data_IF_437873891631
#
_entry.id   IF_437873891631
#
_cell.length_a   1.000
_cell.length_b   1.000
_cell.length_c   1.000
_cell.angle_alpha   90.00
_cell.angle_beta   90.00
_cell.angle_gamma   90.00
#
_symmetry.space_group_name_H-M   'P 1'
#
loop_
_entity.id
_entity.type
_entity.pdbx_description
1 polymer ?
#
# COMPACT_ATOMS: atom_id res chain seq x y z
N UNK A 1 45.74 17.70 43.26
CA UNK A 1 46.90 18.32 43.18
C UNK A 1 47.70 17.82 42.59
N UNK A 2 47.38 17.39 40.94
CA UNK A 2 48.34 16.81 39.91
C UNK A 2 47.79 17.44 38.81
N UNK A 3 49.07 18.24 38.36
CA UNK A 3 48.64 19.14 37.19
C UNK A 3 48.06 18.73 35.69
N UNK A 4 47.80 19.49 34.83
CA UNK A 4 47.47 19.36 33.94
C UNK A 4 48.46 20.02 32.66
N UNK A 5 48.68 19.27 32.15
CA UNK A 5 49.91 19.99 30.99
C UNK A 5 49.91 19.18 29.51
N UNK A 6 49.74 20.52 29.04
CA UNK A 6 49.88 20.55 27.30
C UNK A 6 50.10 19.13 26.54
N UNK A 7 48.79 18.85 25.25
CA UNK A 7 49.07 18.44 24.42
C UNK A 7 48.84 19.53 22.82
N UNK A 8 50.38 19.67 22.31
CA UNK A 8 50.79 20.19 21.48
C UNK A 8 50.06 19.75 20.03
N UNK A 9 49.53 20.95 19.14
CA UNK A 9 48.72 20.62 18.30
C UNK A 9 49.41 21.19 17.03
N UNK A 10 50.19 19.89 16.54
CA UNK A 10 51.10 19.86 14.44
C UNK A 10 50.06 20.12 13.93
N UNK A 11 50.09 21.05 13.33
CA UNK A 11 49.51 21.74 12.25
C UNK A 11 50.70 20.85 10.75
N UNK A 12 49.64 19.73 10.15
CA UNK A 12 50.28 19.36 8.71
C UNK A 12 49.36 20.16 7.49
N UNK A 13 50.38 21.47 7.49
CA UNK A 13 49.57 21.46 5.85
C UNK A 13 49.92 20.68 4.53
N UNK A 14 49.42 20.12 3.85
CA UNK A 14 49.50 19.31 2.63
C UNK A 14 48.64 20.04 1.55
N UNK A 15 49.18 20.26 0.88
CA UNK A 15 48.96 21.37 -0.57
C UNK A 15 47.83 20.34 -1.38
N UNK A 16 47.14 21.00 -2.29
CA UNK A 16 46.75 20.77 -3.29
C UNK A 16 47.19 20.37 -4.54
N UNK A 17 46.66 19.20 -4.35
CA UNK A 17 46.58 18.79 -6.11
C UNK A 17 45.48 18.67 -6.91
N UNK A 18 44.95 18.95 -7.78
CA UNK A 18 43.92 19.02 -8.69
C UNK A 18 43.47 17.63 -8.89
N UNK A 19 42.53 17.51 -9.82
CA UNK A 19 41.58 16.44 -10.55
C UNK A 19 40.98 15.30 -9.46
N UNK A 20 40.11 15.60 -9.18
CA UNK A 20 39.15 14.59 -9.40
C UNK A 20 37.48 14.73 -8.98
N UNK A 21 36.63 14.61 -9.53
CA UNK A 21 35.19 14.97 -9.75
C UNK A 21 34.64 14.35 -8.39
N UNK A 22 33.69 14.17 -8.26
CA UNK A 22 33.00 13.22 -7.14
C UNK A 22 32.05 12.05 -7.88
N UNK A 23 32.53 11.32 -7.48
CA UNK A 23 31.53 9.81 -8.20
C UNK A 23 30.16 9.99 -7.38
N UNK A 24 29.30 10.01 -8.42
CA UNK A 24 27.62 10.08 -8.18
C UNK A 24 27.37 8.49 -7.88
N UNK A 25 27.02 8.59 -6.83
CA UNK A 25 26.08 7.18 -6.47
C UNK A 25 24.98 6.97 -7.27
N UNK A 26 24.88 6.46 -7.83
CA UNK A 26 23.64 5.95 -9.03
C UNK A 26 23.13 4.67 -8.36
N UNK A 27 21.93 4.97 -7.39
CA UNK A 27 21.35 4.06 -7.11
C UNK A 27 20.22 2.98 -7.69
N UNK A 28 20.26 2.51 -8.21
CA UNK A 28 19.63 1.65 -9.32
C UNK A 28 18.74 1.05 -8.01
N UNK A 29 17.70 1.42 -8.71
CA UNK A 29 16.19 0.62 -7.99
C UNK A 29 15.95 -0.60 -8.49
N UNK A 30 16.25 -1.62 -8.60
CA UNK A 30 16.53 -3.10 -9.19
C UNK A 30 14.66 -3.90 -9.01
N UNK A 31 14.05 -3.35 -9.81
CA UNK A 31 12.57 -4.39 -9.47
C UNK A 31 12.77 -5.62 -9.74
N UNK A 32 13.33 -6.51 -8.96
CA UNK A 32 13.62 -8.15 -8.94
C UNK A 32 12.18 -8.75 -9.42
N UNK A 33 12.05 -8.78 -10.19
CA UNK A 33 10.85 -9.96 -10.76
C UNK A 33 11.48 -11.40 -10.71
N UNK A 34 11.13 -11.93 -9.62
CA UNK A 34 11.44 -13.40 -9.84
C UNK A 34 10.71 -14.61 -10.37
N UNK A 35 11.14 -14.73 -11.74
CA UNK A 35 10.56 -15.83 -12.56
C UNK A 35 11.06 -16.72 -11.95
N UNK A 36 10.56 -17.84 -11.16
CA UNK A 36 10.74 -19.45 -11.03
C UNK A 36 10.73 -20.03 -12.06
N UNK A 37 11.51 -20.51 -13.16
CA UNK A 37 12.01 -21.13 -13.87
C UNK A 37 13.10 -22.61 -13.40
N UNK A 38 11.91 -23.60 -13.26
CA UNK A 38 12.31 -24.86 -12.89
C UNK A 38 13.64 -25.47 -13.75
N UNK A 39 14.81 -25.18 -13.07
CA UNK A 39 16.04 -26.67 -14.03
C UNK A 39 16.35 -27.71 -13.13
N UNK A 40 16.12 -28.97 -13.24
CA UNK A 40 16.31 -29.77 -12.61
C UNK A 40 17.40 -30.04 -13.04
N UNK A 41 18.58 -29.91 -11.30
CA UNK A 41 20.23 -29.67 -11.41
C UNK A 41 20.61 -31.58 -11.53
N UNK A 42 20.52 -32.68 -12.34
CA UNK A 42 21.17 -34.06 -11.88
C UNK A 42 22.41 -33.74 -11.30
N UNK A 43 22.73 -34.71 -10.22
CA UNK A 43 23.46 -35.43 -9.15
C UNK A 43 24.51 -36.33 -9.84
N UNK A 44 25.38 -36.17 -10.73
CA UNK A 44 26.05 -37.46 -11.05
C UNK A 44 27.54 -38.17 -10.32
N UNK A 45 27.26 -39.46 -9.71
CA UNK A 45 28.33 -40.77 -9.19
C UNK A 45 29.11 -40.81 -7.61
N UNK A 46 28.79 -42.04 -7.28
CA UNK A 46 29.41 -42.33 -6.60
C UNK A 46 29.38 -43.94 -6.76
N UNK A 47 30.36 -44.65 -6.65
CA UNK A 47 30.52 -46.31 -7.22
C UNK A 47 30.01 -47.13 -6.53
N UNK A 48 29.77 -48.62 -6.46
CA UNK A 48 29.06 -49.63 -6.48
C UNK A 48 29.03 -50.49 -5.20
N UNK A 49 28.25 -50.84 -4.48
CA UNK A 49 28.56 -52.01 -3.64
C UNK A 49 27.35 -53.03 -3.78
N UNK A 50 27.74 -54.37 -3.68
CA UNK A 50 27.03 -55.69 -3.77
C UNK A 50 25.64 -55.65 -4.07
N UNK A 51 24.91 -56.55 -4.84
CA UNK A 51 24.16 -57.88 -4.82
C UNK A 51 23.63 -58.83 -3.91
N UNK A 52 22.29 -58.60 -3.32
CA UNK A 52 21.93 -59.67 -2.98
C UNK A 52 20.54 -59.77 -3.96
N UNK A 53 20.17 -60.76 -4.32
CA UNK A 53 19.21 -61.73 -5.38
C UNK A 53 17.92 -62.00 -4.31
N UNK A 54 16.55 -61.44 -4.43
CA UNK A 54 15.41 -62.16 -3.77
C UNK A 54 14.59 -61.90 -4.92
N UNK A 55 14.15 -62.84 -5.37
CA UNK A 55 12.95 -63.19 -6.28
C UNK A 55 11.67 -62.66 -5.64
N UNK A 56 10.93 -62.12 -6.41
CA UNK A 56 9.35 -61.58 -6.13
C UNK A 56 8.82 -61.82 -7.64
N UNK A 57 7.42 -62.45 -7.63
CA UNK A 57 6.75 -62.46 -8.49
C UNK A 57 5.70 -62.04 -8.88
N UNK A 58 6.32 -61.92 -10.40
CA UNK A 58 5.30 -60.68 -11.85
C UNK A 58 4.26 -61.15 -11.40
N UNK A 59 3.24 -59.75 -10.97
CA UNK A 59 1.99 -59.83 -11.37
C UNK A 59 1.62 -58.18 -12.12
N UNK A 60 0.93 -59.21 -13.56
CA UNK A 60 0.31 -57.69 -14.09
C UNK A 60 -0.01 -56.08 -13.80
N UNK A 61 0.21 -55.04 -13.95
CA UNK A 61 -0.24 -53.96 -13.65
C UNK A 61 -1.58 -53.65 -14.62
N UNK A 62 -2.87 -54.13 -13.97
CA UNK A 62 -3.83 -53.76 -14.84
C UNK A 62 -4.18 -51.96 -14.83
N UNK A 63 -3.96 -51.81 -16.06
CA UNK A 63 -4.29 -50.05 -16.83
C UNK A 63 -5.57 -49.59 -16.09
N UNK A 64 -5.48 -49.25 -15.03
CA UNK A 64 -6.78 -48.32 -14.97
C UNK A 64 -6.05 -46.87 -15.36
N UNK A 65 -6.96 -46.93 -16.62
CA UNK A 65 -7.20 -45.05 -17.05
C UNK A 65 -8.16 -44.39 -16.67
N UNK A 66 -7.35 -43.45 -15.19
CA UNK A 66 -7.58 -42.31 -14.63
C UNK A 66 -8.20 -41.39 -15.54
N UNK A 67 -8.82 -41.04 -16.16
CA UNK A 67 -9.06 -39.71 -16.72
C UNK A 67 -8.86 -38.78 -16.27
N UNK A 68 -7.93 -37.77 -16.42
CA UNK A 68 -7.67 -36.80 -15.60
C UNK A 68 -8.76 -35.96 -16.75
N UNK A 69 -9.51 -35.56 -15.49
CA UNK A 69 -10.34 -34.40 -15.99
C UNK A 69 -10.12 -33.15 -15.56
N UNK A 70 -9.14 -32.56 -16.18
CA UNK A 70 -8.32 -31.06 -16.07
C UNK A 70 -9.81 -30.23 -16.53
N UNK A 71 -10.68 -29.79 -15.08
CA UNK A 71 -11.84 -29.01 -15.25
C UNK A 71 -10.62 -27.62 -15.55
N UNK A 72 -10.94 -27.29 -16.65
CA UNK A 72 -10.26 -25.92 -16.87
C UNK A 72 -11.37 -24.92 -16.18
N UNK A 73 -11.67 -23.94 -15.11
CA UNK A 73 -12.47 -23.43 -14.70
C UNK A 73 -12.66 -22.22 -15.81
N UNK A 74 -13.71 -21.92 -16.61
CA UNK A 74 -13.79 -21.36 -17.55
C UNK A 74 -14.51 -19.74 -16.58
N UNK A 75 -13.58 -19.31 -16.27
CA UNK A 75 -13.73 -17.72 -15.39
C UNK A 75 -14.08 -16.44 -16.10
N UNK A 76 -15.45 -16.43 -16.47
CA UNK A 76 -15.66 -16.26 -17.18
C UNK A 76 -16.05 -14.60 -16.45
N UNK A 77 -15.99 -13.55 -16.88
CA UNK A 77 -16.42 -12.40 -16.07
C UNK A 77 -18.07 -12.59 -15.72
N UNK A 78 -18.67 -12.22 -13.84
CA UNK A 78 -19.79 -12.42 -13.68
C UNK A 78 -20.98 -11.37 -14.27
N UNK A 79 -21.92 -11.55 -14.69
CA UNK A 79 -23.13 -10.46 -14.66
C UNK A 79 -22.66 -9.57 -13.53
N UNK A 80 -23.18 -8.45 -14.38
CA UNK A 80 -23.10 -6.79 -13.74
C UNK A 80 -23.91 -6.70 -12.66
N UNK A 81 -23.13 -6.61 -11.27
CA UNK A 81 -23.71 -6.42 -10.19
C UNK A 81 -24.31 -5.04 -9.89
N UNK A 82 -25.76 -5.35 -10.27
CA UNK A 82 -26.67 -3.76 -10.57
C UNK A 82 -27.55 -3.07 -9.14
N UNK A 83 -26.92 -4.11 -8.28
CA UNK A 83 -27.15 -3.18 -6.82
C UNK A 83 -26.58 -1.78 -6.18
N UNK A 84 -27.17 -1.24 -5.94
CA UNK A 84 -26.54 0.06 -5.11
C UNK A 84 -25.58 0.27 -4.45
N UNK A 85 -24.35 0.76 -4.49
CA UNK A 85 -23.44 1.01 -3.42
C UNK A 85 -24.32 0.74 -1.73
N UNK A 86 -23.84 0.35 -0.98
CA UNK A 86 -24.39 -0.10 0.51
C UNK A 86 -23.59 1.39 0.82
N UNK A 87 -24.11 2.01 2.49
CA UNK A 87 -23.45 2.93 2.70
C UNK A 87 -22.32 1.79 3.93
N UNK A 88 -21.16 2.60 3.77
CA UNK A 88 -19.81 2.17 4.84
C UNK A 88 -20.18 1.48 6.45
N UNK A 89 -20.23 0.55 6.42
CA UNK A 89 -20.33 -0.08 8.07
C UNK A 89 -18.95 0.57 8.71
N UNK A 90 -19.13 1.51 10.13
CA UNK A 90 -18.66 2.29 10.79
C UNK A 90 -18.56 1.84 12.45
N UNK A 91 -19.60 1.03 12.52
CA UNK A 91 -19.61 0.87 14.26
C UNK A 91 -18.33 -0.39 14.01
N UNK A 92 -17.54 -0.05 15.83
CA UNK A 92 -17.38 -1.04 16.39
C UNK A 92 -17.35 -2.75 16.02
N UNK A 93 -16.19 -3.43 15.95
CA UNK A 93 -17.00 -4.80 16.58
C UNK A 93 -16.37 -5.23 17.24
N UNK A 94 -15.51 -4.58 18.38
CA UNK A 94 -14.62 -5.10 19.39
C UNK A 94 -14.92 -3.87 20.47
N UNK A 95 -15.53 -4.00 21.52
CA UNK A 95 -15.25 -3.36 22.83
C UNK A 95 -13.91 -3.17 23.55
N UNK A 96 -14.04 -1.79 23.87
CA UNK A 96 -12.86 -1.20 24.39
C UNK A 96 -12.31 -1.91 26.06
N UNK A 97 -13.16 -2.58 26.59
CA UNK A 97 -12.42 -3.75 27.42
C UNK A 97 -12.34 -4.99 27.05
N UNK A 98 -12.17 -5.20 25.98
CA UNK A 98 -11.55 -6.44 25.03
C UNK A 98 -10.03 -6.81 25.99
N UNK A 99 -9.68 -8.21 26.52
CA UNK A 99 -8.46 -8.72 27.34
C UNK A 99 -7.72 -9.59 26.12
N UNK A 100 -8.47 -9.59 24.80
CA UNK A 100 -7.80 -10.22 23.88
C UNK A 100 -8.21 -9.82 22.27
N UNK A 101 -7.82 -8.62 22.45
CA UNK A 101 -8.52 -7.88 21.27
C UNK A 101 -8.03 -8.36 19.99
N UNK A 102 -6.96 -8.80 19.66
CA UNK A 102 -6.23 -9.65 18.25
C UNK A 102 -7.18 -10.56 17.91
N UNK A 103 -7.56 -11.40 18.99
CA UNK A 103 -8.27 -12.48 18.52
C UNK A 103 -9.50 -12.46 18.19
N UNK A 104 -10.26 -11.09 19.08
CA UNK A 104 -11.99 -11.17 18.90
C UNK A 104 -11.74 -10.54 17.70
N UNK A 105 -10.63 -9.56 17.36
CA UNK A 105 -10.53 -8.25 15.92
C UNK A 105 -10.60 -9.73 14.86
N UNK A 106 -9.52 -10.96 14.85
CA UNK A 106 -9.23 -11.63 13.74
C UNK A 106 -10.79 -12.49 13.98
N UNK A 107 -10.96 -13.09 14.80
CA UNK A 107 -12.57 -13.83 14.76
C UNK A 107 -13.85 -13.20 14.33
N UNK A 108 -14.04 -11.74 14.38
CA UNK A 108 -15.05 -11.18 13.61
C UNK A 108 -14.32 -10.19 11.77
N UNK A 109 -13.68 -10.17 11.86
CA UNK A 109 -13.05 -9.84 10.32
C UNK A 109 -12.68 -10.94 9.44
N UNK A 110 -12.11 -11.61 9.91
CA UNK A 110 -12.13 -13.00 8.89
C UNK A 110 -13.16 -13.51 7.89
N UNK A 111 -14.22 -13.15 8.17
CA UNK A 111 -15.66 -13.98 7.43
C UNK A 111 -15.14 -12.71 5.89
N UNK A 112 -14.81 -11.67 5.98
CA UNK A 112 -14.63 -10.48 5.75
C UNK A 112 -13.52 -9.89 4.89
N UNK A 113 -12.68 -11.12 4.96
CA UNK A 113 -11.23 -11.21 4.50
C UNK A 113 -10.99 -12.29 2.92
N UNK A 114 -10.64 -11.78 2.38
CA UNK A 114 -10.89 -12.92 0.99
C UNK A 114 -9.65 -13.36 0.69
N UNK A 115 -9.15 -14.16 -0.50
CA UNK A 115 -8.26 -14.47 -1.15
C UNK A 115 -8.63 -14.15 -2.70
N UNK A 116 -7.52 -13.34 -3.13
CA UNK A 116 -7.62 -13.20 -4.67
C UNK A 116 -6.61 -14.58 -5.30
N UNK A 117 -7.26 -15.62 -6.22
CA UNK A 117 -5.91 -15.95 -6.93
C UNK A 117 -6.59 -15.62 -8.39
N UNK A 118 -5.55 -15.31 -9.27
CA UNK A 118 -4.98 -14.96 -10.57
C UNK A 118 -5.09 -16.76 -11.40
N UNK A 119 -5.06 -16.34 -12.49
CA UNK A 119 -5.40 -17.69 -13.13
C UNK A 119 -3.90 -18.09 -13.89
N UNK A 120 -2.82 -16.96 -13.00
CA UNK A 120 -1.58 -16.58 -13.49
C UNK A 120 -0.67 -17.96 -12.74
N UNK A 121 -1.65 -17.65 -11.45
CA UNK A 121 -0.91 -18.49 -10.06
C UNK A 121 -0.36 -17.26 -9.09
N UNK A 122 -0.89 -16.30 -9.21
CA UNK A 122 -0.76 -15.04 -8.65
C UNK A 122 -1.76 -15.10 -7.42
N UNK A 123 -1.39 -14.50 -6.17
CA UNK A 123 -1.84 -14.51 -4.76
C UNK A 123 -2.11 -13.68 -4.15
N UNK A 124 -3.14 -13.16 -3.51
CA UNK A 124 -3.38 -11.88 -2.85
C UNK A 124 -4.19 -11.88 -1.82
N UNK A 125 -4.70 -10.97 -1.39
CA UNK A 125 -6.19 -10.42 -0.25
C UNK A 125 -6.80 -9.66 -0.71
N UNK A 126 -8.10 -9.54 0.12
CA UNK A 126 -9.17 -8.01 -0.70
C UNK A 126 -9.92 -7.95 1.32
N UNK A 127 -10.13 -6.96 0.58
CA UNK A 127 -11.79 -6.85 2.29
C UNK A 127 -13.04 -6.66 1.79
N UNK A 128 -14.02 -7.11 1.68
CA UNK A 128 -15.52 -6.79 1.23
C UNK A 128 -16.16 -5.83 2.75
N UNK A 129 -15.89 -4.58 1.78
CA UNK A 129 -16.32 -3.58 2.37
C UNK A 129 -17.64 -3.11 2.07
N UNK A 130 -18.45 -3.56 1.10
CA UNK A 130 -19.79 -3.39 1.02
C UNK A 130 -20.78 -4.85 0.56
N UNK A 131 -21.56 -5.07 1.41
CA UNK A 131 -22.05 -6.39 1.47
C UNK A 131 -22.92 -6.37 0.29
N UNK A 132 -23.11 -5.46 -1.01
CA UNK A 132 -23.71 -5.86 -2.07
C UNK A 132 -22.22 -6.66 -3.08
N UNK A 133 -21.48 -7.05 -2.56
CA UNK A 133 -20.51 -7.85 -3.08
C UNK A 133 -19.51 -7.33 -3.94
N UNK A 134 -18.46 -5.72 -3.03
CA UNK A 134 -17.76 -5.00 -3.67
C UNK A 134 -16.41 -5.50 -2.88
N UNK A 135 -15.25 -5.53 -2.87
CA UNK A 135 -14.05 -6.15 -2.28
C UNK A 135 -12.85 -4.95 -3.02
N UNK A 136 -12.31 -4.57 -1.75
CA UNK A 136 -11.27 -3.35 -1.75
C UNK A 136 -9.66 -4.44 -1.68
N UNK A 137 -8.95 -4.30 -2.65
CA UNK A 137 -7.66 -5.00 -2.75
C UNK A 137 -6.81 -3.88 -3.22
N UNK A 138 -5.14 -4.20 -3.25
CA UNK A 138 -4.15 -3.54 -4.10
C UNK A 138 -3.66 -3.61 -5.28
N UNK A 139 -3.91 -2.77 -6.43
CA UNK A 139 -3.69 -2.26 -7.52
C UNK A 139 -2.79 -3.55 -8.26
N UNK A 140 -1.78 -3.52 -7.50
CA UNK A 140 -0.55 -4.80 -7.97
C UNK A 140 -1.01 -6.01 -7.98
N UNK A 141 -1.90 -6.60 -7.02
CA UNK A 141 -2.50 -7.59 -6.21
C UNK A 141 -3.34 -8.11 -8.19
N UNK A 142 -4.23 -7.33 -8.41
CA UNK A 142 -4.99 -7.61 -9.89
C UNK A 142 -4.18 -6.84 -11.14
N UNK A 143 -2.78 -6.59 -11.31
CA UNK A 143 -2.40 -6.01 -12.64
C UNK A 143 -2.52 -6.56 -13.84
N UNK A 144 -2.97 -6.15 -14.73
CA UNK A 144 -3.21 -6.42 -15.82
C UNK A 144 -4.25 -7.64 -15.91
N UNK A 145 -5.46 -7.83 -15.35
CA UNK A 145 -6.60 -8.95 -15.73
C UNK A 145 -7.41 -8.17 -15.10
N UNK A 146 -8.72 -8.45 -15.79
CA UNK A 146 -10.19 -8.17 -15.66
C UNK A 146 -11.03 -8.88 -15.24
N UNK A 147 -10.66 -10.41 -14.48
CA UNK A 147 -10.87 -11.18 -13.55
C UNK A 147 -10.45 -12.17 -12.89
N UNK A 148 -10.83 -12.42 -12.10
CA UNK A 148 -9.95 -13.11 -11.04
C UNK A 148 -10.82 -14.08 -10.17
N UNK A 149 -10.44 -15.64 -9.84
CA UNK A 149 -11.58 -16.36 -8.70
C UNK A 149 -10.67 -15.37 -6.83
N UNK A 150 -12.20 -15.36 -6.50
CA UNK A 150 -12.33 -15.00 -5.12
C UNK A 150 -12.62 -15.94 -4.50
N UNK A 151 -11.82 -16.48 -2.79
CA UNK A 151 -12.01 -17.25 -1.89
C UNK A 151 -12.41 -16.95 -1.17
N UNK A 152 -13.35 -17.09 -0.42
CA UNK A 152 -13.60 -16.64 0.87
C UNK A 152 -13.36 -17.76 1.85
N UNK A 153 -13.67 -17.14 3.33
CA UNK A 153 -13.28 -17.75 4.12
C UNK A 153 -13.82 -18.90 4.78
N UNK A 154 -15.16 -19.55 4.37
CA UNK A 154 -15.63 -20.70 4.08
C UNK A 154 -15.05 -21.35 3.15
N UNK A 155 -14.09 -21.44 1.94
CA UNK A 155 -13.71 -22.08 1.32
C UNK A 155 -14.63 -22.10 -0.02
N UNK A 156 -15.29 -21.34 -0.16
CA UNK A 156 -16.35 -21.19 -1.77
C UNK A 156 -15.50 -20.14 -2.24
N UNK A 157 -15.45 -20.59 -3.82
CA UNK A 157 -14.87 -19.56 -5.06
C UNK A 157 -15.47 -19.18 -6.02
N UNK A 158 -15.26 -18.02 -6.19
CA UNK A 158 -16.97 -17.42 -6.96
C UNK A 158 -16.24 -16.47 -7.95
N UNK A 159 -16.21 -16.30 -9.40
CA UNK A 159 -15.61 -15.39 -10.13
C UNK A 159 -15.89 -14.16 -10.07
N UNK A 160 -14.80 -12.79 -10.21
CA UNK A 160 -14.75 -11.56 -9.31
C UNK A 160 -14.03 -10.80 -10.63
N UNK A 161 -15.34 -9.51 -11.22
CA UNK A 161 -14.72 -8.93 -11.74
C UNK A 161 -14.18 -7.87 -11.32
N UNK A 162 -12.62 -7.48 -12.20
CA UNK A 162 -11.88 -5.98 -11.64
C UNK A 162 -13.16 -5.21 -12.53
N UNK A 163 -13.66 -4.21 -11.16
CA UNK A 163 -13.96 -2.93 -11.93
C UNK A 163 -13.54 -1.62 -12.29
N UNK A 164 -12.25 -1.80 -11.57
CA UNK A 164 -11.14 -0.83 -11.86
C UNK A 164 -10.16 -0.58 -10.85
N UNK A 165 -8.99 0.35 -11.40
CA UNK A 165 -7.78 0.04 -10.51
C UNK A 165 -6.96 1.26 -10.87
N UNK A 166 -6.37 1.81 -9.61
CA UNK A 166 -5.70 3.17 -9.54
C UNK A 166 -4.21 2.66 -9.41
N UNK A 167 -3.57 2.63 -10.35
CA UNK A 167 -2.04 2.37 -9.77
C UNK A 167 -1.49 3.47 -9.31
N UNK A 168 -2.06 4.98 -8.96
CA UNK A 168 -1.55 5.68 -8.61
C UNK A 168 -1.82 5.95 -7.08
N UNK A 169 -2.57 5.26 -6.67
CA UNK A 169 -2.82 4.91 -5.11
C UNK A 169 -2.98 3.36 -4.91
N UNK A 170 -2.34 3.10 -5.64
CA UNK A 170 -2.30 1.39 -5.17
C UNK A 170 -3.71 0.38 -4.90
N UNK A 171 -4.77 0.90 -5.33
CA UNK A 171 -5.87 0.63 -5.05
C UNK A 171 -7.12 -0.51 -6.45
N UNK A 172 -7.57 -0.97 -5.69
CA UNK A 172 -8.28 -1.56 -7.01
C UNK A 172 -9.41 -2.50 -6.29
N UNK A 173 -10.80 -1.96 -7.28
CA UNK A 173 -12.26 -2.94 -6.59
C UNK A 173 -12.72 -3.84 -7.56
N UNK A 174 -12.98 -4.73 -6.97
CA UNK A 174 -13.55 -6.40 -7.35
C UNK A 174 -14.64 -6.53 -7.03
N UNK A 175 -16.09 -7.26 -8.03
CA UNK A 175 -16.99 -7.15 -7.97
C UNK A 175 -17.64 -8.51 -7.79
N UNK A 176 -18.14 -9.20 -6.93
CA UNK A 176 -18.47 -10.43 -7.37
C UNK A 176 -19.97 -10.59 -7.13
N UNK A 177 -20.65 -11.20 -7.68
CA UNK A 177 -22.29 -11.64 -8.11
C UNK A 177 -22.81 -12.14 -6.64
N UNK A 178 -23.26 -11.75 -6.05
CA UNK A 178 -23.51 -11.95 -4.25
C UNK A 178 -23.87 -10.61 -3.38
N UNK A 179 -24.86 -11.25 -2.69
CA UNK A 179 -25.24 -10.22 -1.83
C UNK A 179 -25.22 -10.37 -0.02
N UNK A 180 -25.12 -10.26 0.65
CA UNK A 180 -25.48 -10.43 2.11
C UNK A 180 -24.34 -10.17 2.77
N UNK A 181 -22.87 -10.14 1.61
CA UNK A 181 -22.10 -10.30 2.33
C UNK A 181 -21.58 -9.90 3.86
N UNK A 182 -20.54 -10.30 4.40
CA UNK A 182 -19.72 -9.36 5.66
C UNK A 182 -19.05 -8.41 5.55
N UNK A 183 -19.60 -7.16 5.56
CA UNK A 183 -18.59 -5.74 5.05
C UNK A 183 -18.06 -5.77 6.58
N UNK A 184 -16.43 -5.37 6.48
CA UNK A 184 -15.49 -4.74 7.41
C UNK A 184 -16.35 -3.27 7.45
N UNK A 185 -16.30 -3.41 8.53
CA UNK A 185 -16.47 -1.64 9.47
C UNK A 185 -15.31 -0.74 8.99
N UNK A 186 -15.33 0.15 8.27
CA UNK A 186 -14.27 1.16 7.96
C UNK A 186 -14.61 2.16 9.35
N UNK A 187 -13.08 2.60 9.23
CA UNK A 187 -12.47 3.93 9.98
C UNK A 187 -12.50 5.19 9.18
N UNK A 188 -13.69 5.22 8.93
CA UNK A 188 -13.67 6.89 8.16
C UNK A 188 -13.52 8.47 9.12
N UNK A 189 -12.88 8.99 8.82
CA UNK A 189 -13.01 10.37 9.29
C UNK A 189 -12.11 10.30 11.00
N UNK A 190 -11.62 8.98 11.16
CA UNK A 190 -10.87 8.87 12.41
C UNK A 190 -9.06 8.70 11.84
N UNK A 191 -8.24 9.82 12.88
CA UNK A 191 -6.64 9.93 12.86
C UNK A 191 -6.52 8.29 13.42
N UNK A 192 -5.71 7.63 12.51
CA UNK A 192 -4.57 7.16 13.57
C UNK A 192 -3.77 7.49 13.91
N UNK A 193 -3.27 7.11 14.91
CA UNK A 193 -1.88 7.32 15.99
C UNK A 193 -0.82 6.71 16.19
N UNK A 194 0.74 7.30 16.21
CA UNK A 194 1.11 6.16 16.57
C UNK A 194 1.21 5.54 17.40
N UNK A 195 1.62 4.24 18.01
CA UNK A 195 1.81 3.28 19.33
C UNK A 195 0.35 2.92 19.42
N UNK A 196 -0.82 3.31 18.70
CA UNK A 196 -1.99 2.23 18.40
C UNK A 196 -2.39 0.90 17.90
N UNK A 197 -2.88 -0.23 18.32
CA UNK A 197 -2.53 -1.52 18.11
C UNK A 197 -2.94 -1.58 16.64
N UNK A 198 -2.06 -1.98 16.03
CA UNK A 198 -2.38 -2.26 14.11
C UNK A 198 -2.61 -3.94 14.02
N UNK A 199 -3.50 -4.50 13.60
CA UNK A 199 -3.78 -5.85 13.60
C UNK A 199 -3.93 -5.83 11.61
N UNK A 200 -2.77 -6.23 10.80
CA UNK A 200 -2.75 -7.24 9.31
C UNK A 200 -3.18 -8.54 9.55
N UNK A 201 -4.28 -8.16 8.65
CA UNK A 201 -5.22 -9.89 8.09
C UNK A 201 -5.16 -10.06 6.67
N UNK A 202 -4.70 -11.04 6.19
CA UNK A 202 -4.54 -11.57 5.09
C UNK A 202 -5.36 -13.16 4.81
N UNK A 203 -5.29 -13.80 3.46
CA UNK A 203 -5.72 -15.28 3.48
C UNK A 203 -4.45 -15.40 2.69
N UNK A 204 -3.24 -15.80 2.65
CA UNK A 204 -1.81 -16.80 1.82
C UNK A 204 -2.03 -17.37 2.08
N UNK A 205 -1.94 -18.05 0.75
CA UNK A 205 -1.00 -19.13 -0.01
C UNK A 205 -2.25 -20.42 0.34
N UNK A 206 -3.71 -20.55 0.11
CA UNK A 206 -4.83 -21.17 0.31
C UNK A 206 -4.87 -22.01 1.58
N UNK A 207 -3.71 -21.60 2.81
CA UNK A 207 -3.53 -21.74 4.25
C UNK A 207 -5.18 -20.97 5.10
N UNK A 208 -5.51 -21.43 5.98
CA UNK A 208 -6.25 -20.33 7.03
C UNK A 208 -5.51 -18.82 7.12
N UNK A 209 -6.48 -17.83 7.17
CA UNK A 209 -6.28 -16.45 7.04
C UNK A 209 -4.84 -16.56 7.98
N UNK A 210 -4.07 -15.56 7.52
CA UNK A 210 -3.28 -15.30 8.79
C UNK A 210 -3.18 -13.60 9.19
N UNK A 211 -2.91 -13.70 10.46
CA UNK A 211 -3.23 -12.60 11.19
C UNK A 211 -1.53 -11.85 11.82
N UNK A 212 -1.26 -11.10 11.98
CA UNK A 212 -0.25 -10.82 12.67
C UNK A 212 -0.69 -9.27 13.22
N UNK A 213 -0.08 -8.81 14.26
CA UNK A 213 -0.09 -7.68 14.93
C UNK A 213 1.07 -6.91 15.17
N UNK A 214 1.02 -5.71 15.63
CA UNK A 214 1.75 -4.34 15.70
C UNK A 214 1.02 -2.99 16.13
N UNK A 215 1.62 -2.13 16.30
CA UNK A 215 1.50 -0.83 15.81
C UNK A 215 1.39 0.14 15.06
N UNK A 216 0.26 0.96 14.36
CA UNK A 216 0.56 2.23 14.07
C UNK A 216 2.26 2.45 14.64
N UNK A 217 3.26 2.81 13.56
CA UNK A 217 4.48 3.05 13.96
C UNK A 217 4.66 4.72 13.38
N UNK A 218 4.17 5.14 12.31
CA UNK A 218 3.71 6.22 11.92
C UNK A 218 2.69 6.61 10.95
N UNK A 219 2.08 7.59 10.87
CA UNK A 219 1.46 8.12 10.13
C UNK A 219 2.07 8.96 9.20
N UNK A 220 1.06 9.33 8.26
CA UNK A 220 1.54 10.14 6.67
C UNK A 220 2.77 10.53 6.45
N UNK A 221 3.62 9.08 6.57
CA UNK A 221 4.97 8.86 5.77
C UNK A 221 5.25 9.39 4.11
N UNK A 222 5.31 10.18 3.85
CA UNK A 222 5.62 10.21 1.84
C UNK A 222 6.50 9.29 1.33
N UNK A 223 5.87 8.25 1.08
CA UNK A 223 6.73 7.17 0.04
C UNK A 223 6.31 7.36 -1.14
N UNK A 224 7.52 7.72 -1.82
CA UNK A 224 7.68 7.63 -3.73
C UNK A 224 6.60 6.40 -4.36
N UNK A 225 5.84 7.17 -4.95
CA UNK A 225 4.67 7.06 -6.01
C UNK A 225 5.20 6.03 -7.15
N UNK A 226 4.62 5.50 -7.91
CA UNK A 226 5.14 4.89 -9.69
C UNK A 226 5.02 6.00 -10.14
N UNK A 227 4.60 7.44 -9.99
CA UNK A 227 4.76 8.61 -10.58
C UNK A 227 5.80 9.58 -10.03
N UNK A 228 6.55 8.34 -8.86
CA UNK A 228 7.44 9.48 -8.47
C UNK A 228 6.92 11.36 -7.75
N UNK A 229 5.71 11.06 -7.45
CA UNK A 229 4.73 11.90 -6.60
C UNK A 229 4.71 10.87 -5.48
N UNK A 230 5.10 11.58 -4.05
CA UNK A 230 5.08 10.74 -2.16
C UNK A 230 3.45 10.90 -2.43
N UNK A 231 3.25 9.43 -2.05
CA UNK A 231 1.99 9.15 -1.19
C UNK A 231 1.89 9.50 0.64
N UNK A 232 0.89 9.60 1.01
CA UNK A 232 1.00 9.35 2.26
C UNK A 232 0.63 8.23 2.51
N UNK A 233 1.14 7.68 3.71
CA UNK A 233 1.28 5.73 4.38
C UNK A 233 1.10 6.22 5.43
N UNK A 234 0.35 4.81 6.08
CA UNK A 234 0.29 4.61 7.55
C UNK A 234 1.39 3.54 7.46
N UNK A 235 2.45 3.51 8.22
CA UNK A 235 3.76 3.05 8.62
C UNK A 235 3.16 2.02 9.57
N UNK A 236 3.79 0.75 9.97
CA UNK A 236 3.51 -0.35 11.00
C UNK A 236 4.46 -1.27 11.03
N UNK A 237 4.75 -1.99 12.04
CA UNK A 237 5.77 -3.24 12.71
C UNK A 237 5.35 -4.60 12.52
N UNK A 238 3.49 -4.14 12.24
CA UNK A 238 3.00 -5.54 11.75
C UNK A 238 3.27 -6.13 11.14
N UNK A 239 3.76 -7.46 10.73
CA UNK A 239 4.23 -8.27 9.67
C UNK A 239 3.53 -8.48 8.54
N UNK A 240 3.43 -7.68 7.39
CA UNK A 240 3.28 -7.63 6.10
C UNK A 240 4.20 -8.07 5.28
N UNK A 241 3.34 -9.41 4.87
CA UNK A 241 4.26 -10.38 3.72
C UNK A 241 3.50 -10.96 2.86
N UNK A 242 4.24 -11.40 1.65
CA UNK A 242 3.51 -11.40 0.68
C UNK A 242 1.96 -12.48 0.63
N UNK A 243 1.03 -12.07 0.62
CA UNK A 243 0.02 -12.68 0.95
C UNK A 243 -1.35 -11.78 1.50
N UNK A 244 -0.96 -10.89 2.30
CA UNK A 244 -1.52 -9.73 3.27
C UNK A 244 -1.51 -9.02 2.08
N UNK A 245 -0.92 -8.42 1.38
CA UNK A 245 -1.21 -7.56 0.20
C UNK A 245 -3.04 -7.22 -0.36
N UNK A 246 -3.13 -5.93 -0.20
CA UNK A 246 -4.42 -5.88 -0.20
C UNK A 246 -5.46 -6.44 0.61
N UNK A 247 -5.44 -7.05 1.59
CA UNK A 247 -5.81 -7.56 2.91
C UNK A 247 -6.10 -5.75 3.77
N UNK A 248 -6.99 -6.01 4.77
CA UNK A 248 -7.01 -4.93 5.68
C UNK A 248 -5.75 -5.06 6.99
N UNK A 249 -5.92 -3.38 6.94
CA UNK A 249 -4.77 -3.51 8.40
C UNK A 249 -6.14 -2.78 9.03
N UNK A 250 -6.01 -3.29 10.33
CA UNK A 250 -7.39 -3.03 11.47
C UNK A 250 -6.83 -2.37 12.67
N UNK A 251 -7.65 -1.81 13.45
CA UNK A 251 -7.47 -0.88 14.53
C UNK A 251 -7.82 -2.46 15.69
N UNK A 252 -8.02 -2.07 16.85
CA UNK A 252 -8.60 -2.63 18.05
C UNK A 252 -9.79 -3.19 18.58
N UNK A 253 -10.52 -2.50 17.52
CA UNK A 253 -12.01 -2.37 17.59
C UNK A 253 -12.46 -2.94 16.24
N UNK A 254 -11.43 -3.89 15.29
CA UNK A 254 -11.91 -4.44 14.24
C UNK A 254 -12.66 -3.25 13.15
N UNK A 255 -11.91 -2.03 13.21
CA UNK A 255 -12.45 -1.23 12.46
C UNK A 255 -11.38 -1.16 10.69
N UNK A 256 -11.07 -1.06 9.91
CA UNK A 256 -9.95 -1.20 8.75
C UNK A 256 -9.46 0.68 8.56
N UNK A 257 -8.18 0.48 9.20
CA UNK A 257 -7.53 1.89 9.29
C UNK A 257 -6.54 1.80 7.61
N UNK A 258 -6.66 1.04 6.89
CA UNK A 258 -5.78 0.74 5.70
C UNK A 258 -5.92 -0.50 5.08
N UNK A 259 -5.34 -0.07 3.93
CA UNK A 259 -5.01 -1.46 3.23
C UNK A 259 -3.52 -1.67 3.16
N UNK A 260 -3.11 -3.04 3.48
CA UNK A 260 -1.84 -3.51 3.00
C UNK A 260 -1.30 -3.60 1.84
N UNK A 261 0.01 -3.09 1.41
CA UNK A 261 0.39 -2.67 0.37
C UNK A 261 1.87 -3.71 0.01
N UNK A 262 2.88 -3.07 0.85
CA UNK A 262 4.00 -2.78 1.01
C UNK A 262 4.90 -3.16 1.94
N UNK A 263 6.01 -3.85 2.01
CA UNK A 263 7.28 -3.79 2.98
C UNK A 263 8.49 -2.80 1.82
N UNK A 264 8.99 -1.96 2.91
CA UNK A 264 10.71 -1.43 2.76
C UNK A 264 11.38 -2.22 3.40
N UNK A 265 11.70 -3.08 2.55
CA UNK A 265 12.79 -3.97 3.26
C UNK A 265 14.13 -3.84 2.04
N UNK A 266 15.28 -3.83 2.61
CA UNK A 266 16.74 -4.17 1.93
C UNK A 266 16.91 -5.98 2.00
N UNK A 267 16.48 -6.53 2.82
CA UNK A 267 16.89 -7.38 2.43
C UNK A 267 15.60 -8.94 1.83
N UNK A 268 14.34 -8.25 1.12
CA UNK A 268 13.04 -8.43 0.73
C UNK A 268 12.39 -9.25 1.66
N UNK A 269 12.60 -9.59 2.85
CA UNK A 269 11.60 -9.94 4.00
C UNK A 269 11.22 -8.77 4.68
N UNK A 270 9.93 -9.24 5.94
CA UNK A 270 9.75 -7.95 6.46
C UNK A 270 10.98 -7.76 7.59
N UNK A 271 11.23 -5.97 7.75
CA UNK A 271 12.39 -6.13 8.39
C UNK A 271 11.37 -5.43 9.37
N UNK A 272 9.91 -5.55 10.06
CA UNK A 272 9.25 -4.64 11.05
C UNK A 272 9.08 -3.20 10.37
N UNK A 273 8.82 -3.11 8.94
CA UNK A 273 8.63 -1.65 8.43
C UNK A 273 7.61 -2.34 7.24
N UNK A 274 6.23 -2.15 7.35
CA UNK A 274 5.30 -2.41 6.26
C UNK A 274 4.42 -1.14 6.11
N UNK A 275 3.59 -1.05 4.71
CA UNK A 275 2.96 0.53 4.65
C UNK A 275 1.40 0.16 4.61
N UNK A 276 0.45 0.75 4.73
CA UNK A 276 -1.23 0.43 4.47
C UNK A 276 -1.12 1.73 3.51
N UNK A 277 -2.09 1.81 2.50
CA UNK A 277 -3.24 2.79 1.79
C UNK A 277 -3.96 3.15 3.09
N UNK A 278 -4.21 4.27 3.66
CA UNK A 278 -4.99 5.02 4.50
C UNK A 278 -6.56 4.74 4.08
N UNK A 279 -7.65 4.31 4.64
CA UNK A 279 -8.61 3.93 4.91
C UNK A 279 -9.40 4.94 3.55
N UNK A 280 -9.63 6.53 4.24
CA UNK A 280 -10.00 7.41 3.72
C UNK A 280 -9.92 7.72 1.87
N UNK A 281 -8.30 7.56 1.88
CA UNK A 281 -8.02 7.42 0.52
C UNK A 281 -8.64 6.55 -0.31
N UNK A 282 -8.56 5.36 0.17
CA UNK A 282 -8.69 4.12 -0.44
C UNK A 282 -10.05 3.35 -0.77
N UNK A 283 -11.08 4.72 0.30
CA UNK A 283 -12.69 4.04 -0.01
C UNK A 283 -12.68 5.54 -0.85
N UNK A 284 -12.32 6.70 -0.75
CA UNK A 284 -12.40 7.78 -2.00
C UNK A 284 -12.25 7.28 -3.25
N UNK A 285 -11.36 6.43 -3.28
CA UNK A 285 -10.70 5.93 -4.85
C UNK A 285 -11.69 4.64 -4.99
N UNK A 286 -12.21 4.12 -4.71
CA UNK A 286 -13.08 3.05 -4.46
C UNK A 286 -14.53 3.61 -4.66
N UNK A 287 -14.85 4.86 -4.00
CA UNK A 287 -15.81 5.14 -5.04
C UNK A 287 -15.83 5.76 -6.04
N UNK A 288 -15.05 6.63 -6.36
CA UNK A 288 -14.91 7.15 -8.04
C UNK A 288 -15.04 5.95 -8.98
N UNK A 289 -14.14 4.69 -8.62
CA UNK A 289 -14.11 3.43 -9.21
C UNK A 289 -15.88 2.97 -9.79
N UNK A 290 -15.81 3.15 -8.68
CA UNK A 290 -17.96 2.54 -8.80
C UNK A 290 -18.83 3.34 -9.08
N UNK A 291 -18.37 5.11 -9.05
CA UNK A 291 -18.75 5.66 -9.76
C UNK A 291 -18.84 5.79 -12.01
N UNK A 292 -17.99 4.98 -12.04
CA UNK A 292 -17.31 4.94 -13.25
C UNK A 292 -16.22 6.23 -13.61
N UNK A 293 -15.91 6.28 -12.52
CA UNK A 293 -14.57 7.68 -13.02
C UNK A 293 -13.37 7.30 -12.21
N UNK A 294 -12.42 8.19 -12.10
CA UNK A 294 -10.95 8.22 -11.83
C UNK A 294 -10.72 9.03 -10.92
N UNK A 295 -10.27 8.47 -9.35
CA UNK A 295 -9.84 9.58 -8.43
C UNK A 295 -8.95 10.50 -9.27
N UNK A 296 -9.43 11.75 -9.16
CA UNK A 296 -8.20 12.85 -9.72
C UNK A 296 -7.95 13.61 -8.75
N UNK A 297 -6.40 13.60 -7.93
CA UNK A 297 -5.72 14.17 -6.78
C UNK A 297 -6.17 15.32 -7.24
N UNK A 298 -6.29 15.86 -6.33
CA UNK A 298 -5.81 17.75 -5.97
C UNK A 298 -4.77 18.10 -6.59
N UNK A 299 -4.91 19.30 -7.07
CA UNK A 299 -3.52 20.11 -7.83
C UNK A 299 -3.60 21.44 -7.76
N UNK A 300 -2.59 21.75 -6.89
CA UNK A 300 -2.70 23.23 -6.30
C UNK A 300 -1.62 23.96 -7.56
N UNK A 301 -0.93 23.83 -8.29
CA UNK A 301 -0.62 24.51 -9.58
C UNK A 301 0.53 24.62 -8.94
N UNK A 302 1.82 24.52 -8.07
CA UNK A 302 3.38 25.23 -7.69
C UNK A 302 4.35 23.74 -8.33
N UNK A 303 5.31 24.92 -8.16
CA UNK A 303 6.62 24.10 -8.24
C UNK A 303 7.04 24.40 -6.55
N UNK A 304 7.93 23.65 -6.33
CA UNK A 304 7.95 23.68 -4.48
C UNK A 304 9.20 23.16 -4.75
N UNK A 305 10.41 24.03 -3.53
CA UNK A 305 11.92 23.48 -3.22
C UNK A 305 11.88 23.76 -1.50
N UNK A 306 13.32 23.24 -1.02
CA UNK A 306 13.48 23.58 0.41
C UNK A 306 13.84 24.63 0.61
N UNK A 307 13.52 25.11 2.06
CA UNK A 307 13.73 26.29 3.07
C UNK A 307 15.71 26.46 2.88
N UNK A 308 15.90 27.71 1.92
CA UNK A 308 17.50 27.78 2.30
C UNK A 308 18.05 27.66 3.51
N UNK A 309 17.10 28.37 4.67
CA UNK A 309 17.87 28.19 5.67
C UNK A 309 17.98 26.64 6.25
N UNK A 310 17.23 25.71 6.15
CA UNK A 310 16.90 24.18 6.53
C UNK A 310 15.34 24.30 7.72
N UNK A 311 14.65 25.52 7.25
CA UNK A 311 13.57 26.00 8.33
C UNK A 311 12.09 25.16 7.73
N UNK A 312 11.13 24.38 8.39
CA UNK A 312 9.92 23.42 8.06
C UNK A 312 9.32 24.00 7.72
N UNK A 313 8.67 23.48 6.21
CA UNK A 313 8.06 24.02 5.52
C UNK A 313 8.31 23.77 3.86
N UNK A 314 7.71 24.34 2.69
CA UNK A 314 8.23 23.87 1.13
C UNK A 314 7.85 25.45 0.77
N UNK A 315 8.84 25.46 0.02
CA UNK A 315 8.77 27.24 -0.92
C UNK A 315 8.41 27.26 -2.31
N UNK A 316 7.70 28.10 -2.05
CA UNK A 316 7.29 27.88 -3.86
C UNK A 316 7.91 29.11 -4.80
N UNK A 317 8.35 28.04 -5.64
CA UNK A 317 9.36 28.62 -6.67
C UNK A 317 8.90 28.74 -7.66
N UNK A 318 7.81 28.46 -8.64
CA UNK A 318 6.74 28.55 -9.53
C UNK A 318 5.51 28.16 -9.55
N UNK A 319 4.78 29.21 -9.85
CA UNK A 319 3.27 29.53 -9.93
C UNK A 319 2.81 29.22 -11.57
N UNK A 320 1.79 27.84 -11.31
CA UNK A 320 1.22 27.63 -12.92
C UNK A 320 0.20 28.78 -13.46
N UNK A 321 -0.29 29.67 -14.52
CA UNK A 321 -1.21 30.41 -14.56
C UNK A 321 -2.73 29.66 -14.65
N UNK A 322 -3.43 29.98 -14.23
CA UNK A 322 -5.08 29.76 -14.11
C UNK A 322 -4.87 28.41 -12.95
N UNK A 323 -4.13 27.82 -12.25
CA UNK A 323 -3.91 27.23 -11.03
C UNK A 323 -4.70 27.60 -9.44
N UNK A 324 -4.90 26.72 -9.23
CA UNK A 324 -5.57 26.87 -8.04
C UNK A 324 -4.72 27.53 -6.56
N UNK A 325 -3.17 27.81 -6.99
CA UNK A 325 -2.56 28.67 -6.43
C UNK A 325 -2.42 29.69 -6.80
N UNK A 326 -2.05 30.02 -8.50
CA UNK A 326 -2.61 31.85 -8.95
C UNK A 326 -3.97 32.25 -8.40
N UNK A 327 -5.43 31.70 -8.34
CA UNK A 327 -6.70 32.12 -8.17
C UNK A 327 -6.30 32.25 -6.38
N UNK A 328 -5.79 31.40 -6.26
CA UNK A 328 -5.68 31.91 -4.10
C UNK A 328 -4.99 32.81 -4.15
N UNK A 329 -4.28 33.59 -5.03
CA UNK A 329 -3.50 34.71 -4.33
C UNK A 329 -1.81 34.23 -3.66
N UNK A 330 -1.67 33.30 -4.57
CA UNK A 330 -0.19 32.53 -3.68
C UNK A 330 0.84 33.44 -4.33
N UNK A 331 1.85 33.68 -4.02
CA UNK A 331 3.31 34.22 -4.41
C UNK A 331 4.62 33.50 -4.47
N UNK A 332 5.62 33.77 -5.66
CA UNK A 332 6.58 33.46 -5.18
C UNK A 332 7.38 33.46 -3.91
N UNK A 333 8.13 32.60 -3.52
CA UNK A 333 8.38 32.84 -1.83
C UNK A 333 7.54 32.89 -0.95
N UNK A 334 6.57 32.57 -0.84
CA UNK A 334 5.59 31.86 -0.19
C UNK A 334 6.41 30.37 0.48
N UNK A 335 5.85 30.50 1.96
CA UNK A 335 6.83 29.02 2.72
C UNK A 335 5.27 28.88 3.07
N UNK A 336 4.81 27.19 2.63
CA UNK A 336 3.81 26.76 2.81
C UNK A 336 4.12 25.75 4.26
N UNK A 337 3.64 26.32 5.42
CA UNK A 337 3.78 25.43 6.71
C UNK A 337 3.25 24.93 7.34
N UNK A 338 1.47 25.11 7.05
CA UNK A 338 0.90 23.80 7.37
C UNK A 338 -0.03 24.07 5.96
N UNK A 339 -1.01 22.47 6.16
CA UNK A 339 -2.55 22.50 5.51
C UNK A 339 -3.43 21.96 6.58
N UNK A 340 -4.26 22.82 6.63
CA UNK A 340 -5.57 22.37 7.23
C UNK A 340 -4.98 22.27 8.37
N UNK A 341 -4.37 22.85 9.06
CA UNK A 341 -3.75 22.82 10.54
C UNK A 341 -2.22 22.02 10.64
N UNK A 342 -2.42 20.67 9.77
CA UNK A 342 -1.30 19.85 9.68
C UNK A 342 0.03 20.29 9.36
N UNK A 343 1.34 20.46 9.79
CA UNK A 343 2.03 20.68 9.77
C UNK A 343 3.22 20.42 8.62
N UNK A 344 3.73 21.21 7.58
CA UNK A 344 4.34 20.51 6.55
C UNK A 344 6.05 20.76 6.84
N UNK A 345 6.54 19.99 7.02
CA UNK A 345 8.29 19.36 7.42
C UNK A 345 9.04 20.20 5.67
N UNK A 346 8.50 19.52 5.13
CA UNK A 346 9.67 19.93 3.64
C UNK A 346 8.22 19.71 2.64
N UNK A 347 9.46 20.15 0.92
CA UNK A 347 8.34 19.96 -0.11
C UNK A 347 8.12 18.12 -0.36
N UNK A 348 8.29 17.63 0.08
CA UNK A 348 7.78 16.27 -0.32
C UNK A 348 6.34 15.91 0.42
N UNK A 349 6.81 16.75 1.84
CA UNK A 349 5.27 16.48 2.55
C UNK A 349 3.94 17.09 2.10
N UNK A 350 4.22 18.45 1.43
CA UNK A 350 3.34 19.60 0.68
C UNK A 350 2.72 18.68 -0.43
N UNK A 351 3.87 18.06 -0.91
CA UNK A 351 3.03 17.50 -2.34
C UNK A 351 2.30 16.25 -2.08
N UNK A 352 2.66 15.42 -0.98
CA UNK A 352 2.28 14.18 -0.61
C UNK A 352 0.46 14.40 0.11
N UNK A 353 0.62 15.70 0.91
CA UNK A 353 -0.98 16.22 1.27
C UNK A 353 -1.63 16.48 0.51
N UNK A 354 -1.30 17.58 -0.46
CA UNK A 354 -1.94 17.83 -1.43
C UNK A 354 -2.72 17.09 -2.66
N UNK A 355 -1.99 16.04 -2.44
CA UNK A 355 -2.32 14.48 -3.40
C UNK A 355 -3.78 13.57 -2.58
N UNK A 356 -3.81 14.11 -1.27
CA UNK A 356 -4.59 13.22 -0.90
C UNK A 356 -6.14 13.96 -0.48
N UNK A 357 -5.99 15.12 -1.03
CA UNK A 357 -7.40 15.94 -1.82
C UNK A 357 -7.78 15.41 -2.91
N UNK A 358 -9.12 15.71 -3.25
CA UNK A 358 -9.63 15.25 -4.45
C UNK A 358 -9.79 16.68 -5.08
N UNK A 359 -9.71 16.67 -6.79
CA UNK A 359 -10.05 18.23 -7.61
C UNK A 359 -11.24 18.55 -6.70
N UNK A 360 -11.44 20.00 -6.56
CA UNK A 360 -13.03 20.63 -6.22
C UNK A 360 -12.80 20.74 -4.94
N UNK A 361 -12.19 20.02 -4.10
CA UNK A 361 -11.60 20.34 -2.19
C UNK A 361 -11.26 21.30 -2.10
N UNK A 362 -11.58 21.85 -1.27
CA UNK A 362 -11.03 23.44 -0.63
C UNK A 362 -10.08 23.13 0.66
N UNK A 363 -9.09 23.74 0.87
CA UNK A 363 -7.88 23.51 1.56
C UNK A 363 -7.67 24.80 2.11
N UNK A 364 -7.37 25.20 3.29
CA UNK A 364 -6.87 26.34 4.28
C UNK A 364 -5.32 26.27 3.88
N UNK A 365 -4.32 27.09 3.73
CA UNK A 365 -2.67 27.01 3.40
C UNK A 365 -2.67 27.97 4.34
N UNK A 366 -1.97 27.61 5.67
CA UNK A 366 -0.98 28.44 6.27
C UNK A 366 0.74 29.27 5.83
N UNK A 367 0.51 30.32 5.31
CA UNK A 367 2.10 30.52 4.57
C UNK A 367 2.44 31.33 5.22
N UNK A 368 3.81 31.35 5.27
CA UNK A 368 4.67 32.00 5.67
C UNK A 368 4.92 33.65 4.66
N UNK A 369 4.43 34.75 4.60
CA UNK A 369 4.82 35.69 3.71
C UNK A 369 5.57 36.86 4.42
N UNK A 370 6.91 37.34 3.62
CA UNK A 370 7.35 38.59 4.20
C UNK A 370 7.43 38.83 5.83
N UNK A 371 7.46 37.56 6.44
CA UNK A 371 7.72 37.53 8.09
C UNK A 371 6.80 36.90 8.59
N UNK A 372 5.56 37.41 8.19
CA UNK A 372 4.38 36.82 8.65
C UNK A 372 3.24 35.65 8.30
N UNK A 373 2.74 34.83 9.12
CA UNK A 373 1.91 33.87 8.84
C UNK A 373 0.50 34.32 8.64
N UNK A 374 0.04 34.05 7.59
CA UNK A 374 -1.28 34.53 6.72
C UNK A 374 -2.07 33.02 5.98
N UNK A 375 -3.26 33.21 6.32
CA UNK A 375 -3.99 32.41 5.36
C UNK A 375 -4.20 32.36 4.29
N UNK A 376 -4.50 31.29 3.69
CA UNK A 376 -4.79 31.15 2.38
C UNK A 376 -5.63 30.34 2.08
N UNK A 377 -6.80 30.58 1.42
CA UNK A 377 -7.76 29.21 0.90
C UNK A 377 -7.67 29.08 -0.81
N UNK A 378 -7.37 27.70 -0.92
CA UNK A 378 -7.16 27.49 -2.33
C UNK A 378 -8.16 26.19 -2.83
N UNK A 379 -9.31 26.63 -3.91
CA UNK A 379 -9.94 24.87 -4.36
C UNK A 379 -8.78 24.57 -5.37
N UNK A 380 -9.03 23.13 -4.95
CA UNK A 380 -7.84 22.42 -5.77
C UNK A 380 -8.59 22.53 -7.21
N UNK A 381 -6.96 22.34 -8.10
CA UNK A 381 -8.10 21.56 -9.60
C UNK A 381 -7.34 20.54 -9.97
N UNK A 382 -7.57 19.98 -11.08
CA UNK A 382 -7.50 18.65 -12.06
C UNK A 382 -5.64 19.03 -11.69
N UNK A 383 -5.11 18.21 -12.33
CA UNK A 383 -3.62 18.13 -13.21
C UNK A 383 -3.94 18.50 -14.39
N UNK A 384 -3.55 19.54 -15.13
CA UNK A 384 -3.57 19.53 -16.81
C UNK A 384 -3.11 18.15 -17.43
N UNK A 385 -3.32 17.52 -18.41
CA UNK A 385 -2.70 16.52 -19.14
C UNK A 385 -1.60 17.33 -19.54
N UNK A 386 -0.47 15.99 -19.48
CA UNK A 386 1.17 16.42 -19.74
C UNK A 386 0.87 16.49 -21.68
N UNK A 387 1.66 17.47 -22.18
CA UNK A 387 1.09 18.19 -23.36
C UNK A 387 2.44 17.58 -24.44
#
# INVERSE_FOLDING_TARGET
MVDVDEIEVTEHERTASAGDAPSRVVIFFAVLTVFFAGAGIGWLAGPPADSVESAVPTTAPTTSTVAEAETATDISPPPENTAPAADPVTDPLVDAGSEEPVADVAQLLLPSVVQIELETGGLGSGVIYDSNGRILTAAHVVAGVDTVLVRFSNGDRVPGSVIGVDDANDIAVIEVALTDLPAAPLALDEDPRPGQLAIALGSPWGLDSTVTSGIISAVDQAIPGPDRIPRLMLQTDASINPGNSGGPLADRFGRIVGINVSIYSASGANDGVGFAVPIDRAYRVARAIVEGGAFEPGFLGVSIGSTETGRAGSVISTITPGSAAADAGLQLGDIVVAVDGDPIGDFTDLAAVIRNYAAGDVVELEVLRDGDTIVVTAELGSRPPEG
#
